data_IF_669054492077
#
_entry.id   IF_669054492077
#
_cell.length_a   1.000
_cell.length_b   1.000
_cell.length_c   1.000
_cell.angle_alpha   90.00
_cell.angle_beta   90.00
_cell.angle_gamma   90.00
#
_symmetry.space_group_name_H-M   'P 1'
#
loop_
_entity.id
_entity.type
_entity.pdbx_description
1 polymer ?
#
# COMPACT_ATOMS: atom_id res chain seq x y z
N UNK A 1 34.98 56.41 -49.44
CA UNK A 1 34.23 56.07 -48.41
C UNK A 1 33.00 55.08 -48.95
N UNK A 2 32.67 54.04 -48.45
CA UNK A 2 31.69 52.98 -49.11
C UNK A 2 31.18 52.20 -47.97
N UNK A 3 30.15 53.26 -47.80
CA UNK A 3 29.06 51.85 -46.45
C UNK A 3 28.79 50.65 -47.02
N UNK A 4 29.27 49.50 -46.42
CA UNK A 4 28.23 47.90 -46.75
C UNK A 4 26.97 48.27 -46.15
N UNK A 5 25.51 48.06 -46.56
CA UNK A 5 24.35 47.52 -45.98
C UNK A 5 24.59 46.11 -45.66
N UNK A 6 24.00 45.93 -44.51
CA UNK A 6 23.63 44.53 -43.71
C UNK A 6 22.85 44.14 -43.89
N UNK A 7 22.31 43.13 -44.97
CA UNK A 7 20.97 42.24 -45.42
C UNK A 7 20.54 41.68 -43.96
N UNK A 8 19.53 41.93 -43.68
CA UNK A 8 18.51 41.24 -42.59
C UNK A 8 18.13 40.06 -42.90
N UNK A 9 18.33 38.81 -42.32
CA UNK A 9 17.64 37.82 -42.83
C UNK A 9 16.22 37.64 -41.49
N UNK A 10 15.20 36.91 -42.02
CA UNK A 10 13.79 36.55 -41.03
C UNK A 10 14.77 35.39 -40.24
N UNK A 11 14.21 35.13 -39.01
CA UNK A 11 14.68 33.96 -38.28
C UNK A 11 13.30 33.27 -37.97
N UNK A 12 13.42 32.21 -38.91
CA UNK A 12 12.04 31.41 -38.90
C UNK A 12 12.31 30.44 -37.73
N UNK A 13 11.31 30.56 -36.76
CA UNK A 13 11.19 29.73 -35.62
C UNK A 13 10.99 28.23 -36.29
N UNK A 14 11.06 26.80 -36.19
CA UNK A 14 10.53 25.84 -37.09
C UNK A 14 10.21 25.55 -35.12
N UNK A 15 9.00 25.08 -34.80
CA UNK A 15 8.89 24.68 -34.33
C UNK A 15 8.57 23.06 -34.22
N UNK A 16 8.99 22.15 -33.64
CA UNK A 16 9.23 20.36 -34.17
C UNK A 16 7.52 19.78 -33.92
N UNK A 17 7.37 19.73 -34.58
CA UNK A 17 5.81 19.48 -34.37
C UNK A 17 6.31 17.51 -33.89
N UNK A 18 5.93 17.44 -32.37
CA UNK A 18 6.40 16.02 -32.07
C UNK A 18 5.30 15.18 -32.13
N UNK A 19 5.32 14.22 -32.64
CA UNK A 19 4.22 13.22 -32.21
C UNK A 19 3.48 12.76 -30.85
N UNK A 20 2.42 12.91 -30.51
CA UNK A 20 2.08 12.70 -29.05
C UNK A 20 1.68 11.59 -29.23
N UNK A 21 2.79 10.58 -28.63
CA UNK A 21 3.22 9.51 -28.26
C UNK A 21 2.52 8.93 -27.36
N UNK A 22 1.22 8.08 -27.48
CA UNK A 22 0.74 7.47 -26.02
C UNK A 22 1.77 6.83 -25.27
N UNK A 23 2.39 7.43 -24.42
CA UNK A 23 3.04 7.04 -23.09
C UNK A 23 1.64 5.71 -22.32
N UNK A 24 1.33 4.59 -22.69
CA UNK A 24 1.25 3.94 -21.76
C UNK A 24 1.45 3.31 -20.51
N UNK A 25 1.62 4.86 -19.59
CA UNK A 25 1.57 4.38 -18.71
C UNK A 25 1.81 3.07 -17.77
N UNK A 26 2.41 2.36 -17.95
CA UNK A 26 2.47 0.56 -16.68
C UNK A 26 2.24 1.81 -15.38
N UNK A 27 1.17 1.50 -15.05
CA UNK A 27 0.82 1.58 -13.40
C UNK A 27 1.18 -0.07 -12.87
N UNK A 28 2.42 0.33 -12.51
CA UNK A 28 3.24 -1.35 -11.34
C UNK A 28 2.00 -1.09 -10.08
N UNK A 29 0.77 -2.17 -10.07
CA UNK A 29 0.38 -2.29 -9.09
C UNK A 29 0.84 -2.98 -7.96
N UNK A 30 1.38 -2.45 -6.79
CA UNK A 30 2.31 -3.59 -6.21
C UNK A 30 1.27 -4.44 -4.83
N UNK A 31 1.07 -5.78 -5.63
CA UNK A 31 0.94 -6.68 -4.56
C UNK A 31 1.69 -7.14 -3.66
N UNK A 32 0.64 -8.03 -2.63
CA UNK A 32 1.66 -8.54 -1.66
C UNK A 32 1.02 -9.08 -0.26
N UNK A 33 1.44 -9.30 0.66
CA UNK A 33 1.26 -9.97 2.04
C UNK A 33 1.23 -9.17 2.77
N UNK A 34 -0.06 -9.31 4.22
CA UNK A 34 0.64 -8.76 5.32
C UNK A 34 0.49 -9.93 6.23
N UNK A 35 2.01 -9.78 6.82
CA UNK A 35 2.74 -10.64 7.95
C UNK A 35 2.81 -9.85 9.17
N UNK A 36 2.60 -10.46 9.85
CA UNK A 36 2.79 -10.35 11.78
C UNK A 36 4.33 -10.65 11.30
N UNK A 37 5.09 -9.30 12.33
CA UNK A 37 6.41 -9.68 12.35
C UNK A 37 7.24 -9.22 13.80
N UNK A 38 6.33 -8.77 14.84
CA UNK A 38 6.52 -8.76 15.85
C UNK A 38 5.58 -8.65 16.96
N UNK A 39 5.61 -9.87 18.21
CA UNK A 39 4.64 -9.55 19.00
C UNK A 39 5.45 -9.01 20.35
N UNK A 40 4.92 -8.18 21.36
CA UNK A 40 5.43 -7.60 22.31
C UNK A 40 6.84 -6.95 21.63
N UNK A 41 7.23 -6.79 20.82
CA UNK A 41 8.86 -6.41 20.60
C UNK A 41 9.64 -7.74 20.76
N UNK A 42 9.05 -9.26 19.92
CA UNK A 42 9.81 -10.43 19.83
C UNK A 42 9.65 -10.90 18.84
N UNK A 43 10.44 -10.65 17.91
CA UNK A 43 10.60 -11.50 16.43
C UNK A 43 9.38 -12.39 16.32
N UNK A 44 8.52 -12.60 15.05
CA UNK A 44 7.47 -13.70 14.74
C UNK A 44 7.34 -13.34 13.39
N UNK A 45 7.04 -14.44 13.13
CA UNK A 45 6.75 -15.02 11.71
C UNK A 45 5.41 -15.47 11.06
N UNK A 46 4.02 -15.05 11.28
CA UNK A 46 2.76 -15.40 10.87
C UNK A 46 2.45 -14.88 9.81
N UNK A 47 1.56 -15.02 8.83
CA UNK A 47 0.34 -14.27 7.77
C UNK A 47 -0.72 -14.29 8.44
N UNK A 48 -1.09 -13.64 8.13
CA UNK A 48 -2.75 -12.93 8.53
C UNK A 48 -3.73 -13.77 6.69
N UNK A 49 -4.68 -14.43 7.51
CA UNK A 49 -5.57 -15.15 6.52
C UNK A 49 -7.38 -14.11 6.62
N UNK A 50 -7.71 -14.16 6.00
CA UNK A 50 -8.76 -13.96 5.89
C UNK A 50 -10.41 -15.16 6.15
N UNK A 51 -11.05 -15.22 7.45
CA UNK A 51 -12.17 -15.98 7.30
C UNK A 51 -13.34 -15.20 7.70
N UNK A 52 -14.44 -15.82 6.75
CA UNK A 52 -15.42 -14.97 7.09
C UNK A 52 -15.74 -13.36 7.04
N UNK A 53 -14.67 -12.85 6.16
CA UNK A 53 -14.77 -11.40 6.40
C UNK A 53 -13.78 -10.66 7.32
N UNK A 54 -13.29 -11.38 8.14
CA UNK A 54 -12.14 -11.07 9.42
C UNK A 54 -10.96 -11.18 8.94
N UNK A 55 -10.15 -10.69 9.50
CA UNK A 55 -8.74 -10.98 9.19
C UNK A 55 -8.08 -11.67 10.79
N UNK A 56 -7.55 -13.10 11.02
CA UNK A 56 -7.04 -13.60 11.49
C UNK A 56 -5.54 -13.92 11.48
N UNK A 57 -4.87 -13.93 12.34
CA UNK A 57 -3.00 -14.76 12.59
C UNK A 57 -3.47 -16.40 12.30
N UNK A 58 -2.91 -16.37 10.89
CA UNK A 58 -2.83 -17.69 10.33
C UNK A 58 -1.14 -18.64 9.47
N UNK A 59 -1.85 -19.24 8.99
CA UNK A 59 -0.37 -19.98 8.30
C UNK A 59 -1.04 -19.85 6.66
N UNK A 60 -2.35 -19.13 6.19
CA UNK A 60 -2.71 -18.96 4.83
C UNK A 60 -2.30 -17.64 4.16
N UNK A 61 -1.87 -17.41 3.28
CA UNK A 61 -1.31 -16.16 3.12
C UNK A 61 -2.35 -15.24 2.11
N UNK A 62 -2.70 -14.25 2.76
CA UNK A 62 -3.64 -13.61 1.66
C UNK A 62 -2.93 -12.08 1.18
N UNK A 63 -3.33 -12.70 -0.52
CA UNK A 63 -3.22 -11.32 -1.07
C UNK A 63 -3.80 -9.86 -1.24
N UNK A 64 -2.83 -8.57 -0.75
CA UNK A 64 -3.45 -7.73 -1.20
C UNK A 64 -2.96 -6.86 -2.26
N UNK A 65 -4.04 -6.37 -2.98
CA UNK A 65 -3.13 -5.00 -3.71
C UNK A 65 -3.30 -3.61 -3.41
N UNK A 66 -2.47 -3.05 -3.30
CA UNK A 66 -2.00 -1.60 -2.25
C UNK A 66 -2.44 -0.69 -2.65
N UNK A 67 -3.41 -0.10 -2.95
CA UNK A 67 -3.87 1.04 -4.19
C UNK A 67 -3.13 2.81 -3.41
N UNK A 68 -2.66 3.44 -4.27
CA UNK A 68 -1.76 4.88 -3.34
C UNK A 68 -2.78 5.83 -3.29
N UNK A 69 -3.85 5.83 -2.66
CA UNK A 69 -5.01 6.81 -2.16
C UNK A 69 -4.72 5.85 -0.88
N UNK A 70 -4.16 5.23 -0.25
CA UNK A 70 -4.06 4.61 0.80
C UNK A 70 -5.32 3.50 1.49
N UNK A 71 -5.62 2.63 0.69
CA UNK A 71 -6.69 1.21 0.87
C UNK A 71 -6.13 0.15 0.55
N UNK A 72 -6.13 -0.99 0.64
CA UNK A 72 -5.81 -2.53 0.21
C UNK A 72 -7.46 -3.06 0.06
N UNK A 73 -7.08 -3.99 -1.11
CA UNK A 73 -7.64 -4.60 -1.73
C UNK A 73 -7.56 -5.97 -2.26
N UNK A 74 -8.37 -7.14 -1.30
CA UNK A 74 -8.01 -8.22 -1.72
C UNK A 74 -8.03 -8.60 -3.18
N UNK A 75 -6.92 -9.29 -3.52
CA UNK A 75 -6.66 -9.26 -4.76
C UNK A 75 -7.83 -9.94 -5.81
N UNK A 76 -7.96 -9.49 -6.55
CA UNK A 76 -9.11 -9.70 -7.76
C UNK A 76 -10.59 -10.55 -6.85
N UNK A 77 -10.73 -10.08 -5.68
CA UNK A 77 -12.08 -10.35 -5.24
C UNK A 77 -13.04 -8.89 -4.98
N UNK A 78 -12.50 -8.31 -5.07
CA UNK A 78 -13.44 -6.65 -4.87
C UNK A 78 -13.93 -6.22 -3.64
N UNK A 79 -12.69 -6.84 -2.87
CA UNK A 79 -13.55 -6.74 -1.52
C UNK A 79 -12.25 -6.04 -0.13
N UNK A 80 -12.58 -4.82 -0.14
CA UNK A 80 -11.41 -3.97 0.69
C UNK A 80 -11.04 -4.03 2.49
N UNK A 81 -9.74 -4.05 2.35
CA UNK A 81 -9.63 -4.31 4.08
C UNK A 81 -10.53 -2.81 4.61
N UNK A 82 -10.96 -3.22 5.47
CA UNK A 82 -11.17 -2.24 6.75
C UNK A 82 -11.01 -2.28 7.86
N UNK A 83 -11.38 -1.45 8.90
CA UNK A 83 -11.29 -0.83 10.35
C UNK A 83 -12.78 -1.41 10.51
N UNK A 84 -13.84 -2.07 11.45
CA UNK A 84 -15.03 -2.30 11.88
C UNK A 84 -15.33 -0.95 13.48
N UNK A 85 -16.45 -1.02 13.90
CA UNK A 85 -16.95 0.03 14.79
C UNK A 85 -16.33 -0.32 15.96
N UNK A 86 -15.55 -1.95 16.81
CA UNK A 86 -15.04 -2.55 17.57
C UNK A 86 -13.37 -2.60 16.94
N UNK A 87 -13.07 -1.73 16.46
CA UNK A 87 -11.41 -1.94 15.77
C UNK A 87 -10.75 -3.06 15.26
N UNK A 88 -11.54 -3.99 14.61
CA UNK A 88 -11.40 -5.25 13.87
C UNK A 88 -11.06 -5.26 12.63
N UNK A 89 -10.08 -5.67 12.03
CA UNK A 89 -9.66 -5.39 10.93
C UNK A 89 -10.84 -6.73 10.08
N UNK A 90 -11.40 -5.59 9.13
CA UNK A 90 -12.37 -6.93 8.83
C UNK A 90 -12.39 -6.37 7.00
N UNK A 91 -13.39 -7.46 6.11
CA UNK A 91 -13.16 -7.31 4.60
C UNK A 91 -14.77 -5.97 4.20
N UNK A 92 -14.85 -5.65 3.18
CA UNK A 92 -15.99 -4.56 2.73
C UNK A 92 -16.10 -4.31 1.53
N UNK A 93 -17.31 -4.21 0.64
CA UNK A 93 -17.51 -3.96 -0.17
C UNK A 93 -17.08 -2.61 -0.99
N UNK A 94 -16.49 -1.74 0.17
CA UNK A 94 -16.26 -0.63 -0.13
C UNK A 94 -14.94 -0.03 -0.08
N UNK A 95 -13.63 0.60 -0.11
CA UNK A 95 -12.51 1.51 -0.02
C UNK A 95 -12.64 1.65 1.21
N UNK A 96 -11.77 1.59 2.17
CA UNK A 96 -11.65 2.18 3.12
C UNK A 96 -10.47 2.64 3.47
N UNK A 97 -10.02 3.97 3.37
CA UNK A 97 -8.85 4.61 3.01
C UNK A 97 -7.97 4.83 4.69
N UNK A 98 -6.69 5.61 4.72
CA UNK A 98 -6.10 5.80 5.56
C UNK A 98 -4.82 4.48 5.97
N UNK A 99 -5.10 3.33 5.01
CA UNK A 99 -3.96 2.33 5.20
C UNK A 99 -2.22 3.16 4.26
N UNK A 100 -1.45 2.89 4.62
CA UNK A 100 0.04 3.30 4.38
C UNK A 100 0.98 2.43 4.47
N UNK A 101 1.56 1.97 3.59
CA UNK A 101 2.55 0.98 3.61
C UNK A 101 4.24 2.01 3.50
N UNK A 102 4.38 2.02 4.19
CA UNK A 102 6.10 2.99 4.60
C UNK A 102 6.91 2.21 3.16
N UNK A 103 8.04 3.07 2.93
CA UNK A 103 8.19 2.25 1.34
C UNK A 103 9.23 1.37 1.84
N UNK A 104 9.39 0.66 1.41
CA UNK A 104 9.99 -0.87 1.83
C UNK A 104 11.78 -0.18 2.06
N UNK A 105 12.28 -0.40 3.34
CA UNK A 105 13.67 0.43 3.36
C UNK A 105 14.10 -1.30 3.75
N UNK A 106 13.92 -2.44 3.03
CA UNK A 106 14.85 -3.43 3.85
C UNK A 106 15.07 -4.37 2.16
N UNK A 107 16.23 -4.81 2.26
CA UNK A 107 16.44 -6.11 1.65
C UNK A 107 15.20 -7.05 1.06
N UNK A 108 13.91 -7.13 1.79
CA UNK A 108 12.99 -7.95 1.44
C UNK A 108 11.60 -7.30 0.57
N UNK A 109 11.94 -6.04 0.35
CA UNK A 109 10.95 -5.24 0.40
C UNK A 109 9.42 -5.02 1.63
N UNK A 110 10.10 -5.33 2.41
CA UNK A 110 9.13 -5.11 3.19
C UNK A 110 8.64 -3.56 3.81
N UNK A 111 7.70 -3.37 3.79
CA UNK A 111 7.33 -1.92 4.17
C UNK A 111 6.27 -1.94 5.49
N UNK A 112 6.69 -1.00 6.95
CA UNK A 112 5.62 -1.06 7.96
C UNK A 112 4.30 -0.70 7.55
N UNK A 113 3.47 -1.12 7.82
CA UNK A 113 1.78 -1.16 7.42
C UNK A 113 1.59 -0.30 9.05
N UNK A 114 0.65 0.68 8.65
CA UNK A 114 0.34 1.75 8.87
C UNK A 114 -1.06 2.11 8.57
N UNK A 115 -2.14 2.55 9.95
CA UNK A 115 -3.06 2.83 9.73
C UNK A 115 -3.42 4.15 10.15
N UNK A 116 -3.91 5.92 9.36
CA UNK A 116 -4.01 7.17 9.72
C UNK A 116 -2.50 7.01 10.66
N UNK A 117 -1.63 6.63 9.93
CA UNK A 117 -0.17 6.90 9.84
C UNK A 117 0.41 6.30 11.71
N UNK A 118 -0.67 5.26 12.46
CA UNK A 118 -0.23 4.44 13.60
C UNK A 118 -0.26 3.29 13.05
N UNK A 119 0.80 2.28 14.36
CA UNK A 119 0.95 1.17 13.76
C UNK A 119 0.74 0.28 15.21
N UNK A 120 -0.48 0.81 15.89
CA UNK A 120 -1.16 0.25 16.95
C UNK A 120 -2.31 -0.98 16.92
N UNK A 121 -1.59 -2.36 15.66
CA UNK A 121 -2.03 -3.02 15.75
C UNK A 121 -2.14 -4.20 17.21
N UNK A 122 -3.18 -4.75 17.11
CA UNK A 122 -3.30 -5.56 18.22
C UNK A 122 -3.65 -7.49 18.11
N UNK A 123 -3.24 -8.13 18.46
CA UNK A 123 -3.52 -9.94 18.18
C UNK A 123 -4.43 -9.99 19.63
N UNK A 124 -5.41 -9.81 18.68
CA UNK A 124 -6.58 -10.45 20.21
C UNK A 124 -6.83 -11.84 20.87
N UNK A 125 -7.16 -12.46 21.86
CA UNK A 125 -7.17 -13.31 22.27
C UNK A 125 -7.93 -15.09 21.35
N UNK A 126 -8.94 -14.07 20.31
CA UNK A 126 -9.68 -14.76 19.57
C UNK A 126 -8.82 -14.91 18.28
N UNK A 127 -7.42 -14.32 18.21
CA UNK A 127 -6.85 -14.68 16.97
C UNK A 127 -7.01 -13.50 16.03
N UNK A 128 -7.80 -12.77 16.11
CA UNK A 128 -8.23 -11.56 15.52
C UNK A 128 -7.32 -10.39 15.51
N UNK A 129 -7.31 -9.81 14.48
CA UNK A 129 -6.51 -8.24 14.35
C UNK A 129 -7.32 -7.60 14.66
N UNK A 130 -7.03 -6.32 15.45
CA UNK A 130 -7.72 -5.13 15.60
C UNK A 130 -6.49 -4.13 15.50
N UNK A 131 -7.17 -2.68 15.83
CA UNK A 131 -6.45 -1.63 15.55
C UNK A 131 -6.78 -0.55 16.79
N UNK A 132 -6.11 -0.59 18.33
CA UNK A 132 -6.79 0.49 19.04
C UNK A 132 -8.20 -0.16 19.67
N UNK A 133 -7.87 -1.79 19.37
CA UNK A 133 -9.16 -2.17 20.24
C UNK A 133 -9.13 -2.95 21.76
N UNK A 134 -10.22 -2.57 22.40
CA UNK A 134 -10.14 -3.47 23.92
C UNK A 134 -10.17 -4.65 24.29
N UNK A 135 -9.58 -5.67 23.71
CA UNK A 135 -9.77 -6.84 23.44
C UNK A 135 -8.90 -7.06 24.99
N UNK A 136 -9.90 -7.98 25.32
CA UNK A 136 -9.16 -9.01 26.57
C UNK A 136 -8.05 -9.64 25.91
N UNK A 137 -6.78 -9.47 27.06
CA UNK A 137 -5.69 -10.06 26.42
C UNK A 137 -4.93 -9.75 25.05
N UNK A 138 -5.20 -8.81 24.81
CA UNK A 138 -4.54 -8.60 23.22
C UNK A 138 -2.95 -8.14 23.41
N UNK A 139 -2.12 -8.68 22.38
CA UNK A 139 -0.86 -8.32 22.29
C UNK A 139 -0.30 -7.29 21.07
N UNK A 140 0.47 -6.20 21.56
CA UNK A 140 0.63 -5.41 20.29
C UNK A 140 1.53 -5.91 19.42
N UNK A 141 1.21 -6.23 18.03
CA UNK A 141 1.97 -7.03 17.37
C UNK A 141 2.28 -5.82 16.04
N UNK A 142 3.35 -6.03 15.40
CA UNK A 142 3.83 -5.57 14.03
C UNK A 142 3.14 -5.95 13.12
N UNK A 143 3.16 -5.41 12.07
CA UNK A 143 2.64 -5.64 10.90
C UNK A 143 3.34 -4.97 9.89
N UNK A 144 3.87 -6.26 8.34
CA UNK A 144 4.75 -5.71 7.77
C UNK A 144 4.29 -6.18 6.16
N UNK A 145 3.82 -5.25 5.51
CA UNK A 145 3.40 -5.77 3.88
C UNK A 145 4.99 -6.08 3.14
N UNK A 146 4.39 -7.15 2.64
CA UNK A 146 5.97 -7.68 1.90
C UNK A 146 5.23 -7.83 0.50
N UNK A 147 5.76 -7.00 -0.70
CA UNK A 147 5.70 -7.47 -1.37
C UNK A 147 6.28 -8.35 -2.52
N UNK A 148 5.03 -9.10 -3.49
CA UNK A 148 5.27 -9.94 -3.98
C UNK A 148 5.60 -9.74 -5.50
N UNK A 149 7.09 -10.30 -5.99
CA UNK A 149 7.60 -10.18 -7.40
C UNK A 149 6.93 -10.97 -8.37
#
# INVERSE_FOLDING_TARGET
MSFRQKKNFPVTTITPDFPKKYFKLIVYIPFGVLEVTKIENEPFNGSLQIIEGKLYLGDRLTVFDYHQEGYLEKFLAGEYLSIDESGKLTMRSHPHLGFNVESPTGPWGEGAFTYNGESDFQLCGDNLIGFRSNCTGAFRIAIAYTEIL
#
